data_IF_369031707713
#
_entry.id   IF_369031707713
#
_cell.length_a   1.000
_cell.length_b   1.000
_cell.length_c   1.000
_cell.angle_alpha   90.00
_cell.angle_beta   90.00
_cell.angle_gamma   90.00
#
_symmetry.space_group_name_H-M   'P 1'
#
loop_
_entity.id
_entity.type
_entity.pdbx_description
1 polymer ?
#
# COMPACT_ATOMS: atom_id res chain seq x y z
N UNK A 1 -14.19 -2.69 12.92
CA UNK A 1 -15.10 -3.71 12.04
C UNK A 1 -16.01 -4.38 12.88
N UNK A 2 -16.99 -3.93 12.97
CA UNK A 2 -18.49 -4.71 13.30
C UNK A 2 -19.92 -4.28 13.12
N UNK A 3 -20.07 -3.67 11.38
CA UNK A 3 -21.00 -3.93 11.12
C UNK A 3 -21.09 -4.46 9.39
N UNK A 4 -21.81 -6.17 9.52
CA UNK A 4 -21.69 -6.53 8.62
C UNK A 4 -22.16 -6.54 7.20
N UNK A 5 -23.18 -5.49 7.46
CA UNK A 5 -23.55 -5.04 5.76
C UNK A 5 -22.43 -4.17 5.22
N UNK A 6 -22.17 -3.56 5.90
CA UNK A 6 -20.75 -2.42 5.72
C UNK A 6 -19.55 -2.91 4.55
N UNK A 7 -19.56 -4.29 5.12
CA UNK A 7 -18.46 -5.24 4.89
C UNK A 7 -18.14 -5.62 3.32
N UNK A 8 -19.33 -5.71 2.24
CA UNK A 8 -19.26 -5.40 1.05
C UNK A 8 -18.71 -4.28 0.14
N UNK A 9 -19.59 -3.06 1.01
CA UNK A 9 -19.03 -2.16 0.33
C UNK A 9 -17.10 -1.47 0.59
N UNK A 10 -16.83 -1.47 2.00
CA UNK A 10 -15.50 -1.80 1.98
C UNK A 10 -14.82 -3.24 1.46
N UNK A 11 -14.91 -4.37 0.79
CA UNK A 11 -14.68 -5.00 0.08
C UNK A 11 -13.99 -4.28 -1.52
N UNK A 12 -15.37 -3.70 -1.85
CA UNK A 12 -15.32 -3.21 -3.05
C UNK A 12 -14.35 -2.42 -3.54
N UNK A 13 -14.53 -1.48 -2.79
CA UNK A 13 -13.68 0.25 -2.37
C UNK A 13 -12.01 -0.65 -2.44
N UNK A 14 -11.66 -1.11 -1.74
CA UNK A 14 -10.26 -2.19 -1.15
C UNK A 14 -10.08 -2.07 -2.38
N UNK A 15 -10.97 -3.41 -3.65
CA UNK A 15 -10.65 -3.52 -4.55
C UNK A 15 -10.29 -2.72 -5.31
N UNK A 16 -11.10 -1.69 -5.99
CA UNK A 16 -11.11 -0.47 -6.72
C UNK A 16 -9.84 0.12 -6.11
N UNK A 17 -9.27 0.56 -4.87
CA UNK A 17 -8.11 1.00 -4.66
C UNK A 17 -6.78 0.81 -4.68
N UNK A 18 -6.66 -0.77 -4.88
CA UNK A 18 -5.84 -1.46 -5.25
C UNK A 18 -5.60 -1.52 -6.59
N UNK A 19 -6.53 -1.59 -7.95
CA UNK A 19 -6.66 -0.99 -8.48
C UNK A 19 -5.87 0.16 -9.09
N UNK A 20 -6.13 0.90 -8.52
CA UNK A 20 -5.81 2.57 -9.06
C UNK A 20 -4.27 2.26 -8.36
N UNK A 21 -3.98 1.88 -7.38
CA UNK A 21 -2.43 1.65 -6.78
C UNK A 21 -1.22 0.99 -8.02
N UNK A 22 -2.45 -0.11 -8.22
CA UNK A 22 -1.65 -1.01 -9.46
C UNK A 22 -1.20 -0.57 -10.79
N UNK A 23 -2.34 0.41 -11.53
CA UNK A 23 -1.72 1.08 -12.53
C UNK A 23 -1.06 2.75 -12.37
N UNK A 24 -0.85 3.00 -10.73
CA UNK A 24 -0.05 4.37 -10.85
C UNK A 24 0.99 3.42 -10.62
N UNK A 25 1.77 2.40 -9.86
CA UNK A 25 3.28 1.67 -9.94
C UNK A 25 3.16 1.32 -11.34
N UNK A 26 2.36 0.85 -12.41
CA UNK A 26 2.48 0.59 -13.64
C UNK A 26 3.18 1.65 -15.05
N UNK A 27 2.26 2.79 -14.41
CA UNK A 27 3.08 3.78 -15.38
C UNK A 27 4.66 4.33 -14.81
N UNK A 28 4.91 4.32 -13.28
CA UNK A 28 5.59 4.66 -12.59
C UNK A 28 6.95 3.44 -13.17
N UNK A 29 6.59 2.51 -12.83
CA UNK A 29 7.66 1.45 -13.81
C UNK A 29 8.34 1.01 -15.32
N UNK A 30 6.90 1.25 -16.13
CA UNK A 30 7.22 1.87 -17.71
C UNK A 30 7.53 2.88 -17.82
N UNK A 31 7.60 3.91 -17.69
CA UNK A 31 7.64 4.97 -18.05
C UNK A 31 9.60 5.11 -17.37
N UNK A 32 9.72 4.62 -16.44
CA UNK A 32 11.48 4.80 -15.93
C UNK A 32 12.06 3.40 -16.78
N UNK A 33 11.43 2.43 -16.97
CA UNK A 33 12.19 1.15 -17.59
C UNK A 33 12.50 0.16 -16.15
N UNK A 34 11.52 0.28 -15.50
CA UNK A 34 12.40 -0.49 -13.94
C UNK A 34 12.51 -2.05 -14.41
N UNK A 35 11.95 -2.95 -15.15
CA UNK A 35 11.68 -4.03 -15.53
C UNK A 35 12.70 -4.33 -15.37
N UNK A 36 13.62 -3.84 -15.99
CA UNK A 36 15.02 -3.83 -16.76
C UNK A 36 15.99 -4.37 -16.01
N UNK A 37 15.61 -3.10 -14.80
CA UNK A 37 16.52 -3.17 -13.51
C UNK A 37 16.07 -3.52 -12.48
N UNK A 38 15.96 -4.92 -12.83
CA UNK A 38 15.26 -5.22 -11.01
C UNK A 38 14.84 -4.29 -9.91
N UNK A 39 14.22 -3.73 -10.03
CA UNK A 39 13.58 -2.34 -9.59
C UNK A 39 12.26 -2.53 -9.15
N UNK A 40 11.69 -2.74 -8.14
CA UNK A 40 9.89 -2.91 -7.63
C UNK A 40 9.74 -1.57 -6.47
N UNK A 41 8.61 -1.05 -7.08
CA UNK A 41 8.37 0.12 -6.84
C UNK A 41 7.62 -0.39 -5.78
N UNK A 42 7.40 0.63 -4.54
CA UNK A 42 6.55 -0.24 -3.39
C UNK A 42 5.15 0.87 -3.72
N UNK A 43 4.28 -0.08 -3.43
CA UNK A 43 2.77 0.55 -3.41
C UNK A 43 2.04 0.93 -2.43
N UNK A 44 3.40 0.47 -1.11
CA UNK A 44 3.12 1.78 0.05
C UNK A 44 3.29 3.24 0.20
N UNK A 45 4.84 3.11 -0.40
CA UNK A 45 5.74 4.59 -0.88
C UNK A 45 4.33 5.23 -1.80
N UNK A 46 4.13 4.87 -2.63
CA UNK A 46 3.20 5.55 -3.56
C UNK A 46 1.62 6.22 -2.96
N UNK A 47 0.77 5.21 -1.88
CA UNK A 47 -0.21 5.74 -1.25
C UNK A 47 0.29 6.58 0.17
N UNK A 48 1.77 6.34 0.33
CA UNK A 48 2.15 7.58 1.60
C UNK A 48 2.36 8.77 1.30
N UNK A 49 2.86 9.03 -0.04
CA UNK A 49 2.67 10.55 -0.90
C UNK A 49 1.95 10.84 -1.06
N UNK A 50 0.52 10.13 -1.42
CA UNK A 50 -0.97 10.37 -1.87
C UNK A 50 -1.18 10.90 -0.57
N UNK A 51 -1.41 10.61 0.53
CA UNK A 51 -1.70 10.77 2.13
C UNK A 51 -1.34 12.15 2.60
N UNK A 52 0.03 12.05 2.20
CA UNK A 52 1.29 13.76 2.56
C UNK A 52 0.72 14.50 1.84
N UNK A 53 0.24 14.20 0.55
CA UNK A 53 0.41 15.65 -0.31
C UNK A 53 -1.17 16.01 -0.71
N UNK A 54 -2.26 14.96 -0.36
CA UNK A 54 -3.43 15.61 -0.82
C UNK A 54 -4.22 16.53 0.05
N UNK A 55 -3.91 16.77 0.89
CA UNK A 55 -4.84 17.76 1.38
C UNK A 55 -3.90 19.27 0.84
N UNK A 56 -3.00 19.44 0.95
CA UNK A 56 -1.73 20.45 0.38
C UNK A 56 -2.32 20.90 -0.70
N UNK A 57 -2.85 19.67 -1.87
CA UNK A 57 -2.99 19.74 -3.22
C UNK A 57 -4.48 20.33 -3.31
N UNK A 58 -5.39 19.26 -2.57
CA UNK A 58 -6.96 20.16 -2.47
C UNK A 58 -7.18 21.75 -1.97
N UNK A 59 -5.72 22.05 -1.38
CA UNK A 59 -5.90 23.82 -0.98
C UNK A 59 -5.52 24.54 -2.19
N UNK A 60 -4.50 23.99 -2.66
CA UNK A 60 -4.01 24.59 -4.28
C UNK A 60 -4.23 24.44 -5.38
N UNK A 61 -5.15 23.42 -5.29
CA UNK A 61 -5.20 23.62 -7.01
C UNK A 61 -6.97 23.40 -7.01
N UNK A 62 -7.33 24.38 -8.10
CA UNK A 62 -8.99 24.80 -7.93
C UNK A 62 -9.71 23.30 -8.36
N UNK A 63 -10.71 23.40 -8.08
CA UNK A 63 -11.68 22.23 -8.39
C UNK A 63 -11.71 21.97 -10.57
N UNK A 64 -11.83 23.19 -11.13
CA UNK A 64 -11.94 23.27 -12.48
C UNK A 64 -11.00 22.85 -13.32
N UNK A 65 -9.53 22.89 -12.30
CA UNK A 65 -8.56 22.06 -13.04
C UNK A 65 -8.15 20.49 -13.27
N UNK A 66 -9.29 19.67 -12.17
CA UNK A 66 -9.65 18.55 -12.18
C UNK A 66 -10.57 18.17 -13.75
N UNK A 67 -11.74 18.98 -13.67
CA UNK A 67 -12.78 18.81 -15.18
C UNK A 67 -11.89 17.95 -16.41
N UNK A 68 -10.85 18.17 -16.56
CA UNK A 68 -9.89 17.74 -17.88
C UNK A 68 -9.53 16.64 -17.65
N UNK A 69 -9.61 15.63 -16.98
CA UNK A 69 -9.12 14.58 -16.37
C UNK A 69 -10.36 13.44 -16.10
N UNK A 70 -11.72 14.11 -16.02
CA UNK A 70 -12.95 13.08 -16.17
C UNK A 70 -13.32 12.72 -17.35
N UNK A 71 -13.09 13.76 -18.11
CA UNK A 71 -13.33 13.35 -19.73
C UNK A 71 -12.56 12.89 -20.52
N UNK A 72 -11.41 12.19 -20.28
CA UNK A 72 -10.41 11.75 -20.90
C UNK A 72 -11.08 10.02 -21.20
N UNK A 73 -10.69 9.71 -22.03
CA UNK A 73 -10.99 8.21 -22.68
C UNK A 73 -9.41 7.62 -21.96
N UNK A 74 -9.49 6.09 -21.84
CA UNK A 74 -8.86 5.64 -21.29
C UNK A 74 -7.33 5.39 -22.03
N UNK A 75 -6.88 5.79 -22.95
CA UNK A 75 -6.10 6.26 -23.76
C UNK A 75 -5.69 7.93 -23.92
N UNK A 76 -6.22 8.19 -23.42
CA UNK A 76 -5.62 9.45 -22.86
C UNK A 76 -4.98 9.94 -21.39
N UNK A 77 -5.94 8.86 -20.60
CA UNK A 77 -5.54 8.99 -19.26
C UNK A 77 -4.51 8.41 -19.17
N UNK A 78 -4.26 7.15 -19.29
CA UNK A 78 -2.90 6.67 -19.60
C UNK A 78 -1.71 7.40 -19.95
N UNK A 79 -1.58 8.07 -21.05
CA UNK A 79 -0.89 9.29 -21.88
C UNK A 79 -0.34 9.92 -20.59
N UNK A 80 -1.89 10.73 -19.84
CA UNK A 80 -1.24 11.74 -18.80
C UNK A 80 -0.52 11.01 -18.21
N UNK A 81 -1.02 9.65 -17.72
CA UNK A 81 -0.54 8.97 -16.15
C UNK A 81 1.34 8.70 -16.41
N UNK A 82 1.45 8.59 -17.88
CA UNK A 82 2.68 8.99 -17.94
C UNK A 82 3.95 10.11 -18.28
N UNK A 83 3.00 10.53 -18.62
CA UNK A 83 3.83 12.14 -18.58
C UNK A 83 3.83 13.03 -16.57
N UNK A 84 3.04 12.62 -15.94
CA UNK A 84 2.87 12.42 -14.76
C UNK A 84 3.86 11.84 -13.87
N UNK A 85 4.28 10.63 -14.78
CA UNK A 85 5.30 9.27 -14.18
C UNK A 85 6.61 9.98 -14.02
N UNK A 86 6.83 10.60 -15.77
CA UNK A 86 8.32 10.91 -15.73
C UNK A 86 8.91 12.36 -14.92
N UNK A 87 8.28 12.74 -14.25
CA UNK A 87 8.42 13.89 -13.05
C UNK A 87 8.95 13.17 -11.72
N UNK A 88 8.34 11.33 -11.71
CA UNK A 88 8.70 11.01 -10.41
C UNK A 88 10.39 10.69 -10.10
N UNK A 89 10.76 10.56 -9.16
CA UNK A 89 11.92 9.60 -8.70
C UNK A 89 11.57 8.66 -8.35
N UNK A 90 12.19 7.58 -8.63
CA UNK A 90 11.56 6.24 -8.86
C UNK A 90 12.20 5.78 -7.38
N UNK A 91 13.56 6.28 -6.91
CA UNK A 91 13.98 5.75 -5.91
C UNK A 91 13.79 5.89 -4.41
N UNK A 92 12.81 7.37 -4.54
CA UNK A 92 12.14 7.26 -3.45
C UNK A 92 11.02 6.37 -3.18
N UNK A 93 10.82 5.75 -4.16
CA UNK A 93 9.63 4.62 -4.14
C UNK A 93 9.96 3.61 -4.38
N UNK A 94 11.17 3.47 -4.19
CA UNK A 94 12.19 1.53 -4.30
C UNK A 94 11.49 0.79 -2.82
N UNK A 95 11.01 -0.29 -3.24
CA UNK A 95 10.76 -1.37 -2.33
C UNK A 95 11.86 -1.91 -1.78
N UNK A 96 11.92 -1.76 -0.39
CA UNK A 96 12.93 -2.17 0.69
C UNK A 96 12.35 -3.90 1.15
N UNK A 97 13.24 -5.04 0.33
CA UNK A 97 12.60 -6.12 0.60
C UNK A 97 13.23 -6.19 2.43
N UNK A 98 12.23 -7.45 2.53
CA UNK A 98 12.71 -7.76 4.40
C UNK A 98 13.78 -8.70 4.10
N UNK A 99 14.30 -8.63 4.42
CA UNK A 99 15.59 -9.28 4.98
C UNK A 99 14.79 -10.98 5.56
N UNK A 100 15.03 -12.14 5.23
CA UNK A 100 14.90 -13.63 5.72
C UNK A 100 14.66 -13.95 7.29
N UNK A 101 13.60 -14.03 7.47
CA UNK A 101 12.77 -13.92 9.32
C UNK A 101 14.34 -14.73 9.86
N UNK A 102 15.40 -14.26 10.53
CA UNK A 102 16.46 -15.11 11.24
C UNK A 102 15.58 -16.16 12.03
N UNK A 103 16.14 -17.47 11.14
CA UNK A 103 15.90 -19.29 11.72
C UNK A 103 16.44 -18.89 13.18
N UNK A 104 15.73 -19.16 14.19
CA UNK A 104 16.14 -19.27 15.42
C UNK A 104 16.38 -20.51 15.82
N UNK A 105 16.69 -21.07 16.74
CA UNK A 105 16.52 -22.30 17.25
C UNK A 105 15.60 -22.24 18.69
N UNK A 106 14.53 -22.60 18.04
CA UNK A 106 13.43 -22.83 19.22
C UNK A 106 14.14 -23.79 20.30
N UNK A 107 13.65 -23.41 21.40
CA UNK A 107 14.36 -24.81 22.36
C UNK A 107 13.10 -25.59 22.69
N UNK A 108 13.25 -26.21 22.99
CA UNK A 108 12.60 -28.17 23.42
C UNK A 108 11.25 -27.19 24.40
N UNK A 109 10.40 -27.08 24.38
CA UNK A 109 9.03 -26.71 25.24
C UNK A 109 7.93 -28.15 25.24
N UNK A 110 7.06 -28.44 25.98
CA UNK A 110 6.04 -29.22 25.98
C UNK A 110 4.61 -29.03 24.82
N UNK A 111 4.18 -29.64 24.28
CA UNK A 111 3.22 -29.47 23.40
C UNK A 111 2.27 -28.83 23.81
N UNK A 112 1.85 -28.76 25.33
CA UNK A 112 0.59 -28.00 26.16
C UNK A 112 1.04 -26.69 25.79
N UNK A 113 2.52 -26.17 26.51
CA UNK A 113 3.00 -25.18 26.36
C UNK A 113 3.45 -24.34 24.78
N UNK A 114 3.36 -25.10 23.93
CA UNK A 114 3.27 -24.59 22.89
C UNK A 114 2.14 -24.22 21.89
N UNK A 115 1.12 -24.92 22.42
CA UNK A 115 -0.42 -24.40 21.85
C UNK A 115 -0.83 -23.41 22.51
N UNK A 116 -0.58 -23.27 24.20
CA UNK A 116 -1.30 -22.13 24.91
C UNK A 116 -1.11 -20.77 24.25
N UNK A 117 -2.75 -20.45 24.14
CA UNK A 117 -3.08 -18.92 23.52
C UNK A 117 -3.03 -18.32 24.21
N UNK A 118 -2.14 -17.30 24.76
CA UNK A 118 -1.90 -16.45 25.84
C UNK A 118 -2.13 -14.86 25.10
N UNK A 119 -3.01 -14.52 25.99
CA UNK A 119 -3.36 -13.01 25.37
C UNK A 119 -1.63 -12.04 26.10
N UNK A 120 -1.04 -11.57 25.40
CA UNK A 120 -0.20 -10.53 25.65
C UNK A 120 -0.57 -9.47 26.49
N UNK A 121 -1.12 -8.90 26.72
CA UNK A 121 -1.77 -7.66 27.42
C UNK A 121 -1.74 -8.82 28.96
N UNK A 122 -2.40 -9.59 29.05
CA UNK A 122 -2.75 -9.90 30.14
C UNK A 122 -1.04 -10.69 30.87
N UNK A 123 -0.30 -11.18 30.30
CA UNK A 123 0.87 -11.48 30.55
C UNK A 123 1.80 -10.61 30.91
N UNK A 124 1.42 -9.56 30.06
CA UNK A 124 2.49 -8.50 30.79
C UNK A 124 1.98 -7.67 31.96
N UNK A 125 0.64 -8.03 32.50
CA UNK A 125 0.09 -7.38 34.11
C UNK A 125 0.13 -8.60 34.97
N UNK A 126 0.66 -9.89 34.54
CA UNK A 126 1.22 -10.66 35.53
C UNK A 126 -0.34 -11.63 35.80
N UNK A 127 -1.12 -11.41 34.69
CA UNK A 127 -2.31 -12.10 35.09
C UNK A 127 -2.16 -13.78 34.04
N UNK A 128 -2.68 -14.88 35.00
CA UNK A 128 -2.53 -16.16 34.16
C UNK A 128 -3.33 -16.38 33.31
N UNK A 129 -2.82 -16.70 31.81
CA UNK A 129 -3.91 -16.57 30.78
C UNK A 129 -4.55 -18.02 31.06
N UNK A 130 -5.77 -18.14 31.29
CA UNK A 130 -6.22 -19.32 31.17
C UNK A 130 -6.90 -19.39 29.73
#
# INVERSE_FOLDING_TARGET
>A
MGNPRAALLAFGVACMTYNILAVLQSAVETEHRLDAASFQVSSFYIADEVRTTYSGMMIAVPETEWDQFETQSAPELSRTLLQMAANVKPARLRKHPRKPKKKTKKGYVSGEVARRHVATARVLRGEEST
#
